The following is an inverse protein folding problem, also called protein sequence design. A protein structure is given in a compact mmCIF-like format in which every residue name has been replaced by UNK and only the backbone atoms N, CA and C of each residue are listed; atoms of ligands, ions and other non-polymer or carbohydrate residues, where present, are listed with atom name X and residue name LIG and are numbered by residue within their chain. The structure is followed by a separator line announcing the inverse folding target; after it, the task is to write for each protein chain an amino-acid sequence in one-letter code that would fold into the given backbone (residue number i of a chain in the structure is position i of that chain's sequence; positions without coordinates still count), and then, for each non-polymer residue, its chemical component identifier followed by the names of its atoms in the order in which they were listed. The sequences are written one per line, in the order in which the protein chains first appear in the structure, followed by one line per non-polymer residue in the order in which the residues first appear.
data_IF_073512724820
#
_entry.id   IF_073512724820
#
_cell.length_a   1.000
_cell.length_b   1.000
_cell.length_c   1.000
_cell.angle_alpha   90.00
_cell.angle_beta   90.00
_cell.angle_gamma   90.00
#
_symmetry.space_group_name_H-M   'P 1'
#
loop_
_entity.id
_entity.type
_entity.pdbx_description
1 polymer ?
#
# COMPACT_ATOMS: atom_id res chain seq x y z
N UNK A 1 -25.32 -4.04 20.60
CA UNK A 1 -24.74 -4.88 19.65
C UNK A 1 -23.99 -4.35 18.97
N UNK A 2 -22.50 -4.33 19.72
CA UNK A 2 -21.36 -4.06 18.38
C UNK A 2 -21.12 -5.17 17.74
N UNK A 3 -21.67 -5.07 16.27
CA UNK A 3 -21.58 -5.53 15.37
C UNK A 3 -19.76 -6.09 15.68
N UNK A 4 -19.13 -7.04 16.16
CA UNK A 4 -17.67 -7.65 15.86
C UNK A 4 -17.70 -7.93 14.34
N UNK A 5 -17.31 -7.06 13.50
CA UNK A 5 -16.76 -6.95 12.54
C UNK A 5 -15.65 -7.92 12.21
N UNK A 6 -15.90 -8.95 12.21
CA UNK A 6 -14.71 -10.34 12.12
C UNK A 6 -14.01 -9.65 11.00
N UNK A 7 -12.70 -9.52 10.86
CA UNK A 7 -12.00 -8.67 10.16
C UNK A 7 -11.86 -9.81 8.70
N UNK A 8 -11.86 -9.56 7.70
CA UNK A 8 -11.50 -10.92 7.03
C UNK A 8 -10.01 -11.38 7.13
N UNK A 9 -9.88 -12.52 6.65
CA UNK A 9 -8.61 -12.95 6.61
C UNK A 9 -7.43 -11.82 6.21
N UNK A 10 -7.98 -11.29 4.58
CA UNK A 10 -7.05 -10.41 4.46
C UNK A 10 -6.76 -9.22 5.04
N UNK A 11 -7.72 -8.53 5.73
CA UNK A 11 -8.15 -7.49 6.38
C UNK A 11 -7.24 -7.54 7.79
N UNK A 12 -7.55 -8.81 8.17
CA UNK A 12 -6.20 -9.10 9.39
C UNK A 12 -4.97 -9.09 9.49
N UNK A 13 -4.43 -9.62 8.02
CA UNK A 13 -3.30 -10.02 7.58
C UNK A 13 -2.80 -8.68 6.88
N UNK A 14 -3.18 -7.64 6.70
CA UNK A 14 -2.91 -5.80 6.42
C UNK A 14 -2.67 -5.22 7.77
N UNK A 15 -3.67 -5.31 8.93
CA UNK A 15 -3.65 -5.05 9.89
C UNK A 15 -2.37 -5.16 10.63
N UNK A 16 -1.71 -6.65 10.76
CA UNK A 16 -0.85 -7.34 11.13
C UNK A 16 0.53 -6.63 10.85
N UNK A 17 0.33 -6.80 9.39
CA UNK A 17 1.76 -6.00 8.64
C UNK A 17 2.00 -4.77 8.92
N UNK A 18 0.66 -3.78 9.21
CA UNK A 18 1.01 -2.69 9.55
C UNK A 18 1.16 -2.46 10.93
N UNK A 19 1.13 -3.49 11.93
CA UNK A 19 1.23 -2.66 12.90
C UNK A 19 2.92 -2.86 13.20
N UNK A 20 3.58 -3.98 12.47
CA UNK A 20 5.19 -3.97 12.30
C UNK A 20 5.74 -2.90 11.82
N UNK A 21 5.04 -2.26 10.88
CA UNK A 21 6.11 -0.82 10.25
C UNK A 21 5.81 0.58 11.27
N UNK A 22 6.38 1.56 10.78
CA UNK A 22 6.91 2.43 11.53
C UNK A 22 5.12 3.03 11.00
N UNK A 23 5.32 4.19 11.99
CA UNK A 23 3.90 5.28 11.68
C UNK A 23 3.54 5.50 11.01
N UNK A 24 4.57 6.90 10.40
CA UNK A 24 4.66 7.42 9.03
C UNK A 24 4.95 6.73 8.00
N UNK A 25 5.17 5.47 7.82
CA UNK A 25 4.71 4.57 6.44
C UNK A 25 3.90 4.36 6.31
N UNK A 26 3.32 4.74 4.72
CA UNK A 26 2.16 4.34 4.03
C UNK A 26 2.11 2.69 3.24
N UNK A 27 1.18 1.87 3.88
CA UNK A 27 1.91 0.55 3.46
C UNK A 27 0.67 0.61 2.01
N UNK A 28 1.43 0.00 0.70
CA UNK A 28 1.23 -0.25 -0.44
C UNK A 28 0.78 -1.79 -0.72
N UNK A 29 -0.17 -1.93 -0.27
CA UNK A 29 -0.20 -3.75 -0.23
C UNK A 29 -1.17 -4.12 -1.29
N UNK A 30 -0.32 -5.43 -2.32
CA UNK A 30 -0.62 -5.93 -3.15
C UNK A 30 -1.63 -6.53 -3.15
N UNK A 31 -2.72 -6.43 -4.02
CA UNK A 31 -4.16 -7.37 -4.56
C UNK A 31 -3.98 -7.47 -6.15
N UNK A 32 -3.51 -8.39 -6.61
CA UNK A 32 -3.22 -8.54 -8.27
C UNK A 32 -2.50 -7.20 -8.58
N UNK A 33 -2.97 -6.53 -9.50
CA UNK A 33 -2.26 -5.61 -10.12
C UNK A 33 -2.34 -4.40 -9.54
N UNK A 34 -3.01 -4.18 -8.56
CA UNK A 34 -3.26 -2.59 -7.80
C UNK A 34 -2.32 -2.87 -6.47
N UNK A 35 -1.83 -1.77 -6.09
CA UNK A 35 -1.48 -1.62 -4.42
C UNK A 35 -2.60 -0.83 -4.13
N UNK A 36 -3.40 -1.54 -2.64
CA UNK A 36 -4.30 -0.78 -2.02
C UNK A 36 -3.82 -0.26 -0.74
N UNK A 37 -4.27 0.43 -0.36
CA UNK A 37 -4.09 1.21 0.73
C UNK A 37 -5.46 1.22 1.72
N UNK A 38 -5.55 1.19 2.89
CA UNK A 38 -6.69 0.87 3.69
C UNK A 38 -6.62 1.70 5.11
N UNK A 39 -7.88 2.05 5.56
CA UNK A 39 -8.13 2.76 6.66
C UNK A 39 -7.29 3.92 7.12
N UNK A 40 -6.74 4.82 7.51
CA UNK A 40 -5.90 6.04 7.44
C UNK A 40 -4.83 5.69 6.35
N UNK A 41 -4.08 5.04 6.18
CA UNK A 41 -3.51 5.03 4.90
C UNK A 41 -4.18 5.22 3.59
N UNK A 42 -5.55 4.81 3.58
CA UNK A 42 -6.73 5.35 2.27
C UNK A 42 -6.63 6.62 2.60
N UNK A 43 -6.92 7.27 3.72
CA UNK A 43 -7.48 8.57 3.10
C UNK A 43 -6.30 9.72 2.58
N UNK A 44 -5.19 9.03 3.82
CA UNK A 44 -3.67 9.99 3.47
C UNK A 44 -3.76 9.89 2.08
N UNK A 45 -3.40 8.64 2.03
CA UNK A 45 -2.85 8.55 0.23
C UNK A 45 -4.14 9.05 -0.87
N UNK A 46 -5.11 9.21 -0.76
CA UNK A 46 -6.11 9.24 -1.37
C UNK A 46 -5.86 11.10 -1.57
N UNK A 47 -5.88 11.90 -0.25
CA UNK A 47 -5.42 13.33 -0.53
C UNK A 47 -3.86 13.56 -1.50
N UNK A 48 -3.10 12.65 -0.80
CA UNK A 48 -1.85 13.29 -1.19
C UNK A 48 -1.35 12.77 -3.02
N UNK A 49 -1.58 11.74 -3.21
CA UNK A 49 -1.42 11.55 -4.65
C UNK A 49 -2.57 11.42 -5.27
N UNK A 50 -3.92 11.87 -4.85
CA UNK A 50 -4.89 12.78 -5.87
C UNK A 50 -5.79 11.35 -6.39
N UNK A 51 -6.09 10.34 -5.13
CA UNK A 51 -6.64 9.29 -5.83
C UNK A 51 -8.17 8.96 -5.88
N UNK A 52 -8.98 8.42 -5.54
CA UNK A 52 -10.32 7.99 -5.43
C UNK A 52 -10.56 7.65 -4.05
N UNK A 53 -10.78 8.25 -2.74
CA UNK A 53 -10.92 7.60 -1.78
C UNK A 53 -12.64 6.84 -1.89
N UNK A 54 -12.39 5.53 -1.67
CA UNK A 54 -13.53 4.56 -2.25
C UNK A 54 -13.77 3.74 -0.51
N UNK A 55 -14.63 2.54 -0.69
CA UNK A 55 -14.68 2.16 0.36
C UNK A 55 -15.33 0.01 -0.10
N UNK A 56 -14.47 -0.53 0.67
CA UNK A 56 -14.45 -1.59 0.49
C UNK A 56 -15.08 -2.47 1.77
N UNK A 57 -16.20 -2.82 1.64
CA UNK A 57 -16.51 -3.20 2.89
C UNK A 57 -16.86 -2.36 3.99
N UNK A 58 -17.45 -1.08 4.05
CA UNK A 58 -17.53 -0.24 4.82
C UNK A 58 -15.96 0.34 5.53
N UNK A 59 -14.46 -0.24 4.87
CA UNK A 59 -13.21 0.14 5.26
C UNK A 59 -13.06 0.98 4.05
N UNK A 60 -12.29 2.57 4.58
CA UNK A 60 -11.92 2.88 3.39
C UNK A 60 -11.05 2.40 3.03
N UNK A 61 -10.57 2.66 1.25
CA UNK A 61 -9.70 2.41 0.58
C UNK A 61 -9.20 3.07 -0.86
N UNK A 62 -7.78 2.97 -1.15
CA UNK A 62 -7.66 3.77 -2.39
C UNK A 62 -6.43 3.21 -3.00
N UNK A 63 -6.84 3.21 -4.02
CA UNK A 63 -4.95 2.47 -4.83
C UNK A 63 -4.56 2.92 -6.09
N UNK A 64 -3.61 2.24 -6.28
CA UNK A 64 -2.83 2.60 -7.91
C UNK A 64 -2.44 1.49 -8.53
N UNK A 65 -2.08 1.41 -9.76
CA UNK A 65 -1.75 0.43 -10.97
C UNK A 65 -0.66 0.21 -10.07
N UNK A 66 -0.01 -1.05 -10.23
CA UNK A 66 1.44 -1.81 -9.47
C UNK A 66 2.77 -1.39 -10.58
N UNK A 67 2.23 -1.35 -11.55
CA UNK A 67 3.36 -0.36 -12.92
C UNK A 67 3.42 0.53 -12.81
N UNK A 68 2.36 1.32 -12.09
CA UNK A 68 2.99 3.06 -11.86
C UNK A 68 3.18 3.11 -10.70
N UNK A 69 3.28 2.36 -9.49
CA UNK A 69 3.88 2.19 -8.11
C UNK A 69 4.76 3.10 -8.29
N UNK A 70 6.39 2.99 -8.78
CA UNK A 70 7.25 3.86 -8.96
C UNK A 70 6.86 5.26 -8.63
N UNK A 71 6.12 6.17 -9.49
CA UNK A 71 5.88 7.64 -10.01
C UNK A 71 5.48 7.77 -8.46
N UNK A 72 4.12 7.23 -7.90
CA UNK A 72 3.45 7.56 -6.68
C UNK A 72 4.47 7.26 -5.61
N UNK A 73 5.39 6.18 -5.70
CA UNK A 73 6.37 6.44 -4.42
C UNK A 73 6.95 7.16 -4.18
N UNK A 74 7.87 7.88 -5.53
CA UNK A 74 8.39 9.24 -5.53
C UNK A 74 7.54 10.42 -4.74
N UNK A 75 6.30 10.18 -5.11
CA UNK A 75 5.64 11.59 -4.48
C UNK A 75 5.40 11.43 -3.10
N UNK A 76 5.06 10.33 -2.96
CA UNK A 76 4.95 10.37 -1.47
C UNK A 76 6.32 10.50 -0.57
N UNK A 77 7.63 10.05 -1.14
CA UNK A 77 8.91 10.23 -0.32
C UNK A 77 8.60 11.76 -0.06
N UNK A 78 8.63 11.93 -1.55
CA UNK A 78 8.72 13.78 -1.61
C UNK A 78 8.04 14.77 -0.24
N UNK A 79 7.06 13.69 -0.45
CA UNK A 79 5.67 14.45 0.73
C UNK A 79 6.77 14.30 2.19
N UNK A 80 7.84 13.60 2.34
CA UNK A 80 8.02 13.35 3.58
C UNK A 80 7.71 11.88 4.46
N UNK A 81 7.02 11.11 3.77
CA UNK A 81 6.49 10.20 4.04
C UNK A 81 6.97 8.42 3.91
N UNK A 82 7.52 7.88 4.54
CA UNK A 82 7.63 6.62 4.41
C UNK A 82 6.76 5.30 3.79
N UNK A 83 7.26 4.68 2.85
CA UNK A 83 6.67 3.86 2.03
C UNK A 83 6.91 2.54 2.34
N UNK A 84 5.87 1.61 2.91
CA UNK A 84 6.50 -0.29 2.71
C UNK A 84 5.24 -0.74 1.27
N UNK A 85 6.67 -1.37 0.96
CA UNK A 85 6.04 -2.38 -0.54
C UNK A 85 5.73 -3.64 0.19
N UNK A 86 4.44 -4.32 0.69
CA UNK A 86 4.44 -5.33 0.29
C UNK A 86 3.66 -6.08 -0.56
N UNK A 87 4.16 -7.46 -1.00
CA UNK A 87 4.10 -8.10 -2.63
C UNK A 87 2.99 -9.36 -1.81
N UNK A 88 3.02 -9.63 -3.18
CA UNK A 88 2.17 -11.29 -3.30
C UNK A 88 3.66 -11.85 -3.01
N UNK A 89 3.62 -13.17 -2.52
CA UNK A 89 4.70 -14.24 -2.62
C UNK A 89 4.15 -15.40 -3.08
N UNK A 90 3.19 -15.53 -3.60
CA UNK A 90 2.47 -16.64 -3.93
C UNK A 90 1.41 -16.50 -5.11
N UNK A 91 1.08 -16.89 -6.32
CA UNK A 91 -0.18 -16.96 -7.07
C UNK A 91 -1.21 -17.10 -6.17
N UNK A 92 -2.35 -16.05 -6.46
CA UNK A 92 -3.50 -16.01 -6.06
C UNK A 92 -4.65 -17.34 -6.39
N UNK A 93 -4.81 -18.57 -5.64
CA UNK A 93 -5.74 -18.89 -5.72
C UNK A 93 -7.02 -19.20 -5.26
N UNK A 94 -8.60 -19.68 -5.78
CA UNK A 94 -9.39 -19.23 -5.16
C UNK A 94 -9.98 -19.77 -4.25
N UNK A 95 -10.00 -19.37 -2.96
CA UNK A 95 -10.38 -19.73 -1.75
C UNK A 95 -8.97 -19.72 -1.18
N UNK A 96 -7.92 -19.35 -1.35
CA UNK A 96 -7.18 -19.30 -0.74
C UNK A 96 -6.37 -17.90 -0.38
N UNK A 97 -5.83 -17.80 0.57
CA UNK A 97 -5.34 -16.62 1.32
C UNK A 97 -4.01 -16.66 0.94
N UNK A 98 -3.89 -15.46 -0.16
CA UNK A 98 -2.12 -15.30 -0.69
C UNK A 98 -1.51 -14.84 0.62
N UNK A 99 -0.12 -15.79 0.66
CA UNK A 99 0.90 -15.09 1.64
C UNK A 99 1.26 -13.70 1.25
N UNK A 100 1.83 -12.67 2.15
CA UNK A 100 2.20 -11.55 1.83
C UNK A 100 3.12 -11.04 2.65
N UNK A 101 4.42 -10.30 2.35
CA UNK A 101 5.48 -10.33 3.25
C UNK A 101 5.59 -8.54 2.42
N UNK A 102 6.48 -7.82 3.68
CA UNK A 102 6.93 -6.45 3.34
C UNK A 102 8.48 -6.75 2.70
N UNK A 103 8.11 -6.49 1.17
CA UNK A 103 9.55 -6.39 0.50
C UNK A 103 10.44 -5.51 0.26
N UNK A 104 9.97 -4.32 0.69
CA UNK A 104 10.95 -2.82 0.94
C UNK A 104 10.03 -1.91 2.08
N UNK A 105 11.12 -1.25 2.38
CA UNK A 105 10.67 0.69 3.18
C UNK A 105 11.68 0.99 2.61
N UNK A 106 10.81 2.16 2.35
CA UNK A 106 11.98 3.77 1.72
C UNK A 106 11.23 4.80 2.30
N UNK A 107 12.54 5.10 2.57
CA UNK A 107 12.68 6.64 3.58
C UNK A 107 12.62 7.58 2.68
N UNK A 108 12.38 8.80 3.34
CA UNK A 108 12.70 10.29 2.46
C UNK A 108 14.00 10.23 2.98
N UNK A 109 14.89 11.44 1.66
CA UNK A 109 16.40 11.27 1.61
C UNK A 109 17.51 10.32 1.52
N UNK A 110 16.35 9.06 0.55
CA UNK A 110 17.78 7.93 0.77
C UNK A 110 17.72 8.17 -1.11
N UNK A 111 18.74 8.27 -1.74
CA UNK A 111 19.05 8.78 -2.90
C UNK A 111 18.48 7.62 -4.18
N UNK A 112 17.06 8.23 -4.18
CA UNK A 112 16.01 7.54 -4.85
C UNK A 112 15.34 8.30 -5.95
N UNK A 113 15.77 9.56 -5.74
CA UNK A 113 15.17 10.54 -7.22
C UNK A 113 16.10 9.92 -8.23
N UNK A 114 17.37 9.38 -8.54
CA UNK A 114 17.98 9.44 -9.63
C UNK A 114 17.50 7.58 -10.34
N UNK A 115 17.46 6.64 -9.33
CA UNK A 115 16.76 5.90 -10.04
C UNK A 115 15.59 5.50 -10.74
N UNK A 116 14.78 6.46 -10.37
CA UNK A 116 13.46 6.68 -10.54
C UNK A 116 13.21 7.62 -12.11
N UNK A 117 13.39 9.02 -11.85
CA UNK A 117 13.41 9.84 -13.15
C UNK A 117 14.19 9.25 -14.36
N UNK A 118 15.18 7.86 -14.44
CA UNK A 118 15.43 7.21 -15.45
C UNK A 118 14.52 6.31 -15.95
N UNK A 119 13.75 5.89 -15.44
CA UNK A 119 12.50 4.85 -15.37
C UNK A 119 11.72 5.75 -16.53
N UNK A 120 10.97 7.16 -16.45
CA UNK A 120 10.22 7.46 -17.32
C UNK A 120 10.61 8.51 -18.78
N UNK A 121 12.01 7.78 -19.04
CA UNK A 121 13.01 8.38 -19.81
C UNK A 121 13.00 7.70 -21.23
N UNK A 122 12.69 5.89 -20.66
CA UNK A 122 12.86 4.98 -22.25
C UNK A 122 11.40 4.40 -22.99
#
# INVERSE_FOLDING_TARGET
MTIDTQLTPMMAQYRRIKSELPKDALLLFRLGDFYEMFFEDAQIGAQLLNLALTKRQGIPMCGLPFHAAPAYIGRILKAGRKVAICDQMEEARPGQLVKREVTQILSPGTHFDERMLSAERN
#
